data_IF_912407023479
#
_entry.id   IF_912407023479
#
_cell.length_a   1.000
_cell.length_b   1.000
_cell.length_c   1.000
_cell.angle_alpha   90.00
_cell.angle_beta   90.00
_cell.angle_gamma   90.00
#
_symmetry.space_group_name_H-M   'P 1'
#
loop_
_entity.id
_entity.type
_entity.pdbx_description
1 polymer ?
#
# COMPACT_ATOMS: atom_id res chain seq x y z
N UNK A 1 -3.05 -12.51 -20.72
CA UNK A 1 -2.24 -12.05 -21.23
C UNK A 1 -2.71 -10.48 -21.00
N UNK A 2 -1.42 -9.47 -20.74
CA UNK A 2 -1.36 -8.43 -20.39
C UNK A 2 -0.69 -7.26 -21.52
N UNK A 3 -1.71 -7.03 -22.09
CA UNK A 3 -1.28 -5.77 -23.82
C UNK A 3 -1.13 -4.76 -22.68
N UNK A 4 0.06 -4.34 -22.97
CA UNK A 4 0.24 -3.10 -22.96
C UNK A 4 0.71 -2.34 -24.15
N UNK A 5 -0.16 -1.23 -24.28
CA UNK A 5 -0.34 -0.46 -25.25
C UNK A 5 0.87 -0.15 -26.73
N UNK A 6 0.34 -0.39 -28.17
CA UNK A 6 1.35 -0.36 -28.51
C UNK A 6 2.18 0.96 -29.21
N UNK A 7 3.32 0.86 -28.47
CA UNK A 7 3.98 2.10 -28.99
C UNK A 7 5.56 1.52 -28.83
N UNK A 8 5.91 1.06 -30.33
CA UNK A 8 6.76 0.62 -31.11
C UNK A 8 7.78 0.57 -30.47
N UNK A 9 8.35 -0.04 -29.29
CA UNK A 9 9.51 -0.52 -28.51
C UNK A 9 8.84 -2.05 -28.34
N UNK A 10 9.52 -3.75 -28.78
CA UNK A 10 9.26 -4.85 -28.02
C UNK A 10 10.31 -4.48 -26.85
N UNK A 11 9.39 -4.15 -25.74
CA UNK A 11 9.88 -4.53 -24.13
C UNK A 11 10.66 -5.82 -24.01
N UNK A 12 11.61 -6.19 -23.59
CA UNK A 12 11.98 -7.18 -23.15
C UNK A 12 11.69 -7.77 -21.42
N UNK A 13 11.11 -8.80 -21.56
CA UNK A 13 10.55 -9.14 -20.33
C UNK A 13 10.96 -10.38 -19.71
N UNK A 14 11.97 -10.71 -18.67
CA UNK A 14 12.45 -11.50 -18.32
C UNK A 14 11.82 -11.98 -16.81
N UNK A 15 10.88 -13.45 -17.17
CA UNK A 15 10.56 -14.05 -15.96
C UNK A 15 11.61 -14.43 -14.72
N UNK A 16 11.31 -13.75 -13.53
CA UNK A 16 11.90 -14.20 -12.19
C UNK A 16 11.45 -15.42 -11.52
N UNK A 17 10.34 -15.57 -11.42
CA UNK A 17 9.51 -16.15 -10.05
C UNK A 17 8.03 -16.01 -10.70
N UNK A 18 6.97 -17.46 -10.80
CA UNK A 18 6.03 -17.66 -11.17
C UNK A 18 4.98 -18.31 -9.84
N UNK A 19 4.14 -17.90 -9.58
CA UNK A 19 2.88 -18.72 -8.64
C UNK A 19 1.65 -18.94 -8.96
N UNK A 20 0.68 -19.65 -8.73
CA UNK A 20 -1.15 -20.24 -8.92
C UNK A 20 -1.24 -18.22 -8.99
N UNK A 21 -0.86 -16.79 -8.00
CA UNK A 21 -1.33 -15.84 -7.96
C UNK A 21 -0.67 -14.81 -8.33
N UNK A 22 0.94 -15.02 -8.25
CA UNK A 22 1.76 -14.01 -8.50
C UNK A 22 2.85 -14.64 -9.81
N UNK A 23 3.04 -13.04 -10.36
CA UNK A 23 4.26 -13.12 -11.49
C UNK A 23 5.44 -12.41 -11.26
N UNK A 24 6.41 -12.68 -10.90
CA UNK A 24 7.70 -11.18 -10.89
C UNK A 24 8.71 -12.01 -11.87
N UNK A 25 9.18 -10.07 -12.02
CA UNK A 25 10.15 -10.32 -13.60
C UNK A 25 10.53 -9.26 -13.83
N UNK A 26 11.60 -9.20 -14.57
CA UNK A 26 12.36 -7.63 -15.18
C UNK A 26 11.23 -7.30 -16.38
N UNK A 27 11.12 -5.94 -16.76
CA UNK A 27 10.50 -5.57 -17.89
C UNK A 27 11.71 -4.50 -17.94
N UNK A 28 12.57 -4.37 -19.22
CA UNK A 28 13.30 -3.41 -19.19
C UNK A 28 14.41 -2.82 -18.34
N UNK A 29 14.75 -4.07 -17.59
CA UNK A 29 15.84 -3.44 -16.33
C UNK A 29 14.62 -3.36 -15.03
N UNK A 30 13.57 -2.99 -15.20
CA UNK A 30 12.62 -2.39 -14.12
C UNK A 30 12.21 -3.42 -13.76
N UNK A 31 12.06 -4.23 -12.20
CA UNK A 31 11.02 -5.17 -11.49
C UNK A 31 9.39 -4.57 -11.80
N UNK A 32 8.76 -5.48 -12.02
CA UNK A 32 7.72 -5.72 -12.22
C UNK A 32 6.81 -7.30 -11.64
N UNK A 33 5.89 -6.74 -11.11
CA UNK A 33 5.29 -7.98 -10.00
C UNK A 33 3.27 -8.02 -10.41
N UNK A 34 2.89 -8.73 -10.96
CA UNK A 34 1.28 -9.36 -11.17
C UNK A 34 0.77 -9.99 -10.27
N UNK A 35 0.08 -9.67 -9.22
CA UNK A 35 -0.41 -9.99 -8.02
C UNK A 35 -1.76 -10.78 -8.22
N UNK A 36 -2.29 -11.21 -8.07
CA UNK A 36 -3.68 -11.77 -8.28
C UNK A 36 -4.64 -11.28 -6.47
N UNK A 37 -5.12 -10.45 -7.10
CA UNK A 37 -6.16 -9.68 -5.94
C UNK A 37 -8.05 -9.91 -5.71
N UNK A 38 -7.86 -10.42 -4.86
CA UNK A 38 -9.23 -11.03 -4.13
C UNK A 38 -10.27 -10.38 -4.20
N UNK A 39 -9.67 -8.96 -3.16
CA UNK A 39 -10.57 -8.09 -2.40
C UNK A 39 -11.24 -7.36 -3.88
N UNK A 40 -12.36 -6.83 -3.46
CA UNK A 40 -13.24 -5.49 -4.66
C UNK A 40 -12.50 -4.30 -4.31
N UNK A 41 -12.73 -3.38 -5.13
CA UNK A 41 -12.23 -2.48 -4.86
C UNK A 41 -13.20 -1.42 -4.41
N UNK A 42 -13.43 -0.71 -3.44
CA UNK A 42 -14.28 0.30 -2.73
C UNK A 42 -14.66 1.46 -3.85
N UNK A 43 -14.04 1.54 -4.68
CA UNK A 43 -13.85 2.63 -5.83
C UNK A 43 -13.23 2.70 -7.11
N UNK A 44 -14.11 3.31 -8.17
CA UNK A 44 -13.06 2.90 -9.27
C UNK A 44 -12.09 3.54 -9.54
N UNK A 45 -11.28 2.70 -10.82
CA UNK A 45 -9.96 3.12 -10.94
C UNK A 45 -10.06 4.37 -11.55
N UNK A 46 -8.58 4.89 -11.02
CA UNK A 46 -8.68 6.53 -11.94
C UNK A 46 -7.93 5.91 -13.13
N UNK A 47 -7.73 6.83 -14.67
CA UNK A 47 -6.78 6.82 -15.46
C UNK A 47 -5.88 7.96 -15.09
N UNK A 48 -4.19 7.85 -14.90
CA UNK A 48 -3.10 8.36 -14.73
C UNK A 48 -2.40 7.89 -15.79
N UNK A 49 -1.58 8.77 -16.35
CA UNK A 49 -0.47 8.24 -17.54
C UNK A 49 -0.80 7.16 -18.87
N UNK A 50 -2.16 7.02 -18.94
CA UNK A 50 -2.91 5.73 -20.09
C UNK A 50 -2.72 4.20 -19.43
N UNK A 51 -2.49 4.56 -18.08
CA UNK A 51 -3.15 2.92 -17.27
C UNK A 51 -4.02 3.55 -15.90
N UNK A 52 -4.77 2.41 -15.59
CA UNK A 52 -5.81 2.52 -14.61
C UNK A 52 -5.10 2.13 -13.28
N UNK A 53 -4.97 3.36 -12.00
CA UNK A 53 -4.08 3.30 -11.78
C UNK A 53 -6.03 3.18 -9.92
N UNK A 54 -5.42 2.20 -9.19
CA UNK A 54 -6.46 2.11 -8.05
C UNK A 54 -6.93 3.72 -7.33
N UNK A 55 -7.77 3.59 -7.12
CA UNK A 55 -8.93 5.05 -6.01
C UNK A 55 -7.26 5.05 -4.74
N UNK A 56 -7.25 6.34 -4.19
CA UNK A 56 -6.41 6.44 -2.87
C UNK A 56 -6.86 5.99 -1.84
N UNK A 57 -8.22 5.60 -1.78
CA UNK A 57 -8.81 4.93 -0.69
C UNK A 57 -8.49 3.55 -0.41
N UNK A 58 -8.48 2.75 -1.92
CA UNK A 58 -8.32 1.32 -1.98
C UNK A 58 -6.71 1.32 -1.51
N UNK A 59 -5.86 2.20 -2.19
CA UNK A 59 -4.29 1.59 -2.04
C UNK A 59 -4.12 1.88 -0.34
N UNK A 60 -4.63 2.95 0.62
CA UNK A 60 -4.63 3.13 1.91
C UNK A 60 -4.60 2.40 2.33
N UNK A 61 -6.04 1.25 2.36
CA UNK A 61 -6.68 0.06 2.54
C UNK A 61 -5.62 -1.23 2.81
N UNK A 62 -4.98 -1.42 1.07
CA UNK A 62 -3.77 -2.27 0.78
C UNK A 62 -2.69 -2.23 2.07
N UNK A 63 -2.28 -0.40 1.91
CA UNK A 63 -0.90 -0.29 3.11
C UNK A 63 -1.12 -0.63 4.44
N UNK A 64 -3.03 -0.42 4.89
CA UNK A 64 -3.12 -0.27 6.05
C UNK A 64 -2.69 -2.15 6.67
N UNK A 65 -3.47 -2.90 5.51
CA UNK A 65 -3.31 -4.66 5.64
C UNK A 65 -1.84 -4.64 5.75
N UNK A 66 -0.91 -4.38 4.86
CA UNK A 66 0.60 -4.34 4.74
C UNK A 66 1.18 -4.00 5.92
N UNK A 67 1.29 -2.83 6.72
CA UNK A 67 1.54 -2.66 7.98
C UNK A 67 1.09 -3.07 9.10
N UNK A 68 -0.04 -3.70 9.27
CA UNK A 68 -0.48 -4.70 10.07
C UNK A 68 0.34 -5.83 10.20
N UNK A 69 0.98 -6.23 9.07
CA UNK A 69 1.69 -7.57 8.78
C UNK A 69 3.10 -7.48 9.15
N UNK A 70 3.50 -6.44 8.54
CA UNK A 70 5.08 -6.17 8.13
C UNK A 70 5.42 -5.45 7.43
N UNK A 71 4.85 -3.82 8.26
CA UNK A 71 5.18 -2.72 7.59
C UNK A 71 6.57 -2.34 7.20
N UNK A 72 7.04 -2.15 6.29
CA UNK A 72 8.40 -0.96 5.69
C UNK A 72 8.04 0.22 6.43
N UNK A 73 9.51 0.94 6.22
CA UNK A 73 9.23 2.44 6.77
C UNK A 73 8.51 3.12 5.94
N UNK A 74 8.86 2.43 4.21
CA UNK A 74 7.82 3.88 3.51
C UNK A 74 6.98 3.66 3.56
N UNK A 75 5.63 2.28 3.81
CA UNK A 75 4.49 2.29 4.16
C UNK A 75 3.74 2.98 5.32
N UNK A 76 4.32 3.08 6.15
CA UNK A 76 4.24 3.98 7.59
C UNK A 76 4.19 5.41 6.90
N UNK A 77 5.00 6.05 5.86
CA UNK A 77 5.49 7.39 5.31
C UNK A 77 3.89 7.38 4.06
N UNK A 78 4.04 6.68 3.59
CA UNK A 78 2.90 6.58 2.84
C UNK A 78 1.47 6.57 3.60
N UNK A 79 0.97 5.81 4.59
CA UNK A 79 -0.21 5.92 5.21
C UNK A 79 0.18 7.90 5.97
N UNK A 80 1.13 8.03 6.33
CA UNK A 80 1.04 9.17 7.10
C UNK A 80 0.58 10.56 6.08
N UNK A 81 1.13 10.61 4.88
CA UNK A 81 0.48 11.81 3.84
C UNK A 81 -0.68 11.19 3.84
N UNK A 82 -1.17 10.07 3.63
CA UNK A 82 -2.52 9.85 3.28
C UNK A 82 -3.74 10.63 4.33
N UNK A 83 -3.41 9.88 5.66
CA UNK A 83 -4.26 10.32 7.04
C UNK A 83 -4.16 11.96 7.23
N UNK A 84 -2.50 12.95 6.44
CA UNK A 84 -2.59 14.21 6.19
C UNK A 84 -3.22 15.14 5.08
N UNK A 85 -3.74 14.12 4.31
CA UNK A 85 -4.11 14.79 2.90
C UNK A 85 -5.57 14.70 2.91
N UNK A 86 -5.62 13.60 3.00
CA UNK A 86 -6.87 12.29 2.35
C UNK A 86 -7.91 12.35 3.58
N UNK A 87 -7.63 11.58 4.48
CA UNK A 87 -9.31 11.52 5.17
C UNK A 87 -8.09 10.50 6.59
N UNK A 88 -8.76 10.91 7.69
CA UNK A 88 -8.82 10.43 9.04
C UNK A 88 -8.67 8.82 9.05
N UNK A 89 -7.77 8.82 10.39
CA UNK A 89 -7.63 7.35 10.28
C UNK A 89 -8.87 6.15 10.63
N UNK A 90 -9.58 6.65 11.60
CA UNK A 90 -11.33 6.22 11.97
C UNK A 90 -12.24 5.96 10.80
N UNK A 91 -11.81 6.89 8.92
CA UNK A 91 -12.59 6.73 8.10
C UNK A 91 -11.86 5.58 7.78
N UNK A 92 -10.51 5.60 7.06
CA UNK A 92 -9.86 5.17 6.43
C UNK A 92 -10.39 3.44 7.22
N UNK A 93 -10.59 3.09 8.63
CA UNK A 93 -10.51 1.88 9.04
C UNK A 93 -11.93 1.55 9.07
N UNK A 94 -13.19 2.54 8.66
CA UNK A 94 -14.42 2.08 8.22
C UNK A 94 -14.50 1.66 6.80
N UNK A 95 -13.62 1.78 5.82
CA UNK A 95 -13.41 1.68 4.78
C UNK A 95 -12.62 0.38 4.50
N UNK A 96 -11.88 0.34 5.13
CA UNK A 96 -10.56 -1.24 5.41
C UNK A 96 -12.12 -2.19 5.82
N UNK A 97 -12.85 -1.73 6.71
CA UNK A 97 -13.90 -2.96 7.32
C UNK A 97 -15.04 -3.14 6.41
N UNK A 98 -15.52 -2.38 5.19
CA UNK A 98 -16.04 -2.73 4.06
C UNK A 98 -15.25 -3.78 3.25
N UNK A 99 -14.18 -3.34 2.74
CA UNK A 99 -13.50 -3.50 1.53
C UNK A 99 -13.15 -5.06 2.20
N UNK A 100 -13.01 -5.61 3.38
CA UNK A 100 -12.27 -6.89 3.67
C UNK A 100 -13.25 -7.17 4.44
N UNK A 101 -14.93 -6.97 4.35
CA UNK A 101 -15.76 -7.72 5.18
C UNK A 101 -16.17 -9.08 4.94
N UNK A 102 -15.23 -9.86 3.78
CA UNK A 102 -15.91 -11.23 3.74
C UNK A 102 -14.86 -12.07 4.12
N UNK A 103 -13.15 -11.29 4.93
CA UNK A 103 -12.96 -12.20 5.94
C UNK A 103 -12.55 -11.72 7.34
N UNK A 104 -12.82 -12.50 8.08
CA UNK A 104 -12.59 -11.97 9.76
C UNK A 104 -11.79 -10.98 10.08
N UNK A 105 -11.45 -10.03 9.78
CA UNK A 105 -10.22 -9.59 10.50
C UNK A 105 -10.15 -9.15 11.71
N UNK A 106 -8.94 -9.35 12.12
CA UNK A 106 -9.16 -8.73 13.63
C UNK A 106 -8.50 -7.38 13.93
N UNK A 107 -9.35 -6.73 14.00
CA UNK A 107 -9.16 -4.97 14.03
C UNK A 107 -8.37 -4.16 14.97
N UNK A 108 -8.08 -4.83 16.56
CA UNK A 108 -7.28 -5.25 17.36
C UNK A 108 -5.86 -5.43 16.88
N UNK A 109 -5.82 -6.35 15.90
CA UNK A 109 -4.08 -6.67 15.39
C UNK A 109 -4.16 -5.38 14.55
N UNK A 110 -5.15 -4.80 13.79
CA UNK A 110 -4.73 -4.06 12.37
C UNK A 110 -4.49 -2.70 13.63
N UNK A 111 -5.29 -2.13 14.15
CA UNK A 111 -4.50 -1.01 15.38
C UNK A 111 -3.57 -1.49 15.81
N UNK A 112 -3.13 -2.42 16.40
CA UNK A 112 -1.86 -2.89 17.14
C UNK A 112 -0.82 -2.45 16.18
N UNK A 113 -0.69 -3.20 14.83
CA UNK A 113 0.67 -3.09 13.67
C UNK A 113 0.50 -1.88 13.61
N UNK A 114 -0.53 -0.39 13.41
CA UNK A 114 -0.28 0.42 12.88
C UNK A 114 0.59 1.44 14.39
N UNK A 115 0.80 0.43 15.43
CA UNK A 115 1.37 1.65 16.01
C UNK A 115 3.42 0.34 16.88
N UNK A 116 3.50 -0.84 16.06
CA UNK A 116 4.22 -1.47 15.76
C UNK A 116 5.44 -0.58 14.66
N UNK A 117 6.44 -0.58 15.26
CA UNK A 117 7.29 -0.13 14.77
C UNK A 117 8.71 -0.88 14.33
N UNK A 118 8.79 -2.24 15.39
CA UNK A 118 10.07 -2.65 15.25
C UNK A 118 10.70 -3.33 13.61
N UNK A 119 9.73 -4.17 13.08
CA UNK A 119 10.21 -4.00 11.62
C UNK A 119 10.53 -3.20 10.88
N UNK A 120 9.92 -1.80 11.03
CA UNK A 120 10.48 -0.63 9.79
C UNK A 120 11.97 -0.11 10.68
N UNK A 121 12.06 -0.21 11.80
CA UNK A 121 13.45 0.26 12.11
C UNK A 121 14.45 0.56 11.46
N UNK A 122 14.32 -1.23 10.82
CA UNK A 122 15.35 -1.42 10.20
C UNK A 122 15.98 -1.07 8.74
N UNK A 123 14.66 -0.56 8.44
CA UNK A 123 14.58 0.32 7.26
C UNK A 123 15.26 1.53 7.19
N UNK A 124 15.79 2.13 6.01
CA UNK A 124 16.57 3.55 5.74
C UNK A 124 15.33 4.36 5.60
N UNK A 125 14.98 5.86 5.65
CA UNK A 125 14.27 6.53 5.26
C UNK A 125 13.92 6.76 3.63
N UNK A 126 12.69 6.45 3.24
CA UNK A 126 13.24 6.32 1.66
C UNK A 126 13.49 7.68 1.40
N UNK A 127 13.64 8.22 0.27
CA UNK A 127 14.26 9.60 -0.69
C UNK A 127 13.31 10.51 -0.41
N UNK A 128 13.06 11.36 0.42
CA UNK A 128 11.51 12.39 0.70
C UNK A 128 11.84 13.48 0.27
N UNK A 129 10.21 13.90 -0.72
CA UNK A 129 10.09 14.96 -1.22
C UNK A 129 10.00 16.38 -0.26
N UNK A 130 9.15 16.11 0.63
CA UNK A 130 8.60 16.57 1.92
C UNK A 130 9.33 16.24 2.95
N UNK A 131 10.25 16.92 3.86
CA UNK A 131 10.95 16.97 5.31
C UNK A 131 9.77 16.16 6.28
N UNK A 132 10.32 14.51 6.75
CA UNK A 132 9.46 14.26 7.73
C UNK A 132 10.77 13.36 8.42
N UNK A 133 10.59 13.32 10.00
CA UNK A 133 11.32 12.91 11.23
C UNK A 133 10.57 11.59 11.37
N UNK A 134 11.43 10.51 11.55
CA UNK A 134 10.87 9.30 11.44
C UNK A 134 9.79 9.10 13.44
N UNK A 135 10.78 9.82 14.25
CA UNK A 135 9.98 10.27 15.93
C UNK A 135 9.12 10.61 15.62
N UNK A 136 8.74 11.96 14.67
CA UNK A 136 7.58 12.69 14.53
C UNK A 136 6.29 11.78 14.32
N UNK A 137 6.36 10.89 13.15
CA UNK A 137 5.67 9.90 12.51
C UNK A 137 5.42 8.93 13.34
N UNK A 138 6.05 8.47 14.00
CA UNK A 138 5.67 7.41 15.29
C UNK A 138 4.82 8.24 16.58
N UNK A 139 5.09 9.38 16.72
CA UNK A 139 4.43 10.16 17.48
C UNK A 139 2.84 10.53 17.41
N UNK A 140 2.52 10.87 15.83
CA UNK A 140 1.44 11.01 14.91
C UNK A 140 0.60 9.29 15.04
N UNK A 141 1.31 7.93 14.80
CA UNK A 141 0.42 6.85 14.39
C UNK A 141 0.03 7.05 15.90
N UNK A 142 0.74 6.46 17.09
CA UNK A 142 0.33 6.82 18.40
C UNK A 142 -0.87 7.81 19.08
N UNK A 143 -1.23 9.27 18.36
CA UNK A 143 -2.14 9.69 18.24
C UNK A 143 -3.24 9.67 18.03
N UNK A 144 -3.49 9.22 16.84
CA UNK A 144 -4.28 8.80 15.36
C UNK A 144 -5.21 7.58 16.45
N UNK A 145 -4.36 6.68 16.36
CA UNK A 145 -4.87 5.07 17.20
C UNK A 145 -5.56 5.78 19.02
N UNK A 146 -4.70 6.91 19.82
CA UNK A 146 -5.21 7.14 21.16
C UNK A 146 -6.85 7.45 20.70
N UNK A 147 -7.43 8.42 19.99
CA UNK A 147 -8.34 8.79 19.60
C UNK A 147 -9.20 7.90 19.17
N UNK A 148 -8.76 6.44 18.99
CA UNK A 148 -10.22 5.55 18.52
C UNK A 148 -9.79 4.50 19.36
#
# INVERSE_FOLDING_TARGET
GIVLQPSHRTAEFHLENQSEQTINGVLDGTKISFLGYHYPLLKPCQMAGGILVADIVDIACMKIDTVAKRGAKRDFVDIYFILKEIAPLSDLLKMFTQKYASVNYNMTHIKKGLVYFEDAERDPMPNMIKALDWGELKRFFQQEIAKI
#
